data_IF_691447981342
#
_entry.id   IF_691447981342
#
_cell.length_a   1.000
_cell.length_b   1.000
_cell.length_c   1.000
_cell.angle_alpha   90.00
_cell.angle_beta   90.00
_cell.angle_gamma   90.00
#
_symmetry.space_group_name_H-M   'P 1'
#
loop_
_entity.id
_entity.type
_entity.pdbx_description
1 polymer ?
#
# COMPACT_ATOMS: atom_id res chain seq x y z
N UNK A 1 1.93 -47.83 -16.23
CA UNK A 1 1.94 -46.89 -16.20
C UNK A 1 2.13 -46.05 -15.23
N UNK A 2 3.10 -45.86 -14.56
CA UNK A 2 3.54 -44.55 -13.50
C UNK A 2 2.72 -43.67 -13.58
N UNK A 3 1.84 -43.18 -12.42
CA UNK A 3 0.90 -42.09 -12.60
C UNK A 3 2.24 -41.18 -12.39
N UNK A 4 2.15 -40.46 -13.14
CA UNK A 4 3.27 -38.67 -13.03
C UNK A 4 2.42 -37.86 -12.05
N UNK A 5 2.95 -37.74 -10.93
CA UNK A 5 2.48 -36.70 -9.74
C UNK A 5 3.35 -35.41 -10.15
N UNK A 6 2.20 -33.91 -9.96
CA UNK A 6 2.70 -33.07 -10.23
C UNK A 6 3.23 -32.31 -8.82
N UNK A 7 4.09 -31.79 -8.82
CA UNK A 7 4.44 -31.05 -7.22
C UNK A 7 4.42 -29.69 -7.36
N UNK A 8 3.79 -28.67 -6.93
CA UNK A 8 4.22 -27.03 -6.80
C UNK A 8 4.92 -27.07 -6.41
N UNK A 9 6.29 -25.82 -7.00
CA UNK A 9 7.82 -25.43 -6.75
C UNK A 9 7.97 -23.90 -6.73
N UNK A 10 8.36 -23.95 -5.75
CA UNK A 10 8.62 -22.52 -5.37
C UNK A 10 10.01 -21.87 -5.43
N UNK A 11 10.64 -20.74 -5.79
CA UNK A 11 11.97 -20.47 -5.47
C UNK A 11 11.81 -19.23 -4.80
N UNK A 12 12.30 -19.04 -3.49
CA UNK A 12 12.58 -18.03 -2.61
C UNK A 12 13.91 -17.60 -2.61
N UNK A 13 14.09 -15.96 -2.52
CA UNK A 13 15.26 -15.03 -1.95
C UNK A 13 14.73 -14.77 -0.37
N UNK A 14 15.45 -14.59 0.57
CA UNK A 14 15.72 -14.49 1.52
C UNK A 14 16.91 -13.30 2.04
N UNK A 15 16.48 -12.03 1.96
CA UNK A 15 17.56 -10.52 2.18
C UNK A 15 17.04 -9.79 3.75
N UNK A 16 17.96 -9.17 4.45
CA UNK A 16 17.61 -8.51 5.42
C UNK A 16 17.12 -6.75 4.45
N UNK A 17 18.19 -6.66 3.39
CA UNK A 17 17.55 -5.76 2.56
C UNK A 17 16.39 -5.72 1.91
N UNK A 18 15.45 -4.72 2.27
CA UNK A 18 13.90 -4.50 1.90
C UNK A 18 14.06 -3.97 0.15
N UNK A 19 14.85 -4.64 -0.56
CA UNK A 19 14.84 -3.97 -2.13
C UNK A 19 13.99 -5.28 -2.74
N UNK A 20 12.71 -4.59 -2.89
CA UNK A 20 11.84 -5.71 -3.58
C UNK A 20 11.92 -5.64 -5.05
N UNK A 21 12.15 -4.28 -5.85
CA UNK A 21 11.97 -4.41 -7.02
C UNK A 21 13.25 -5.28 -7.03
N UNK A 22 14.25 -5.05 -7.34
CA UNK A 22 15.57 -5.95 -7.98
C UNK A 22 15.55 -7.56 -7.14
N UNK A 23 15.09 -7.78 -6.19
CA UNK A 23 14.73 -9.02 -5.98
C UNK A 23 13.76 -9.73 -6.90
N UNK A 24 12.83 -9.01 -7.33
CA UNK A 24 11.92 -9.88 -7.88
C UNK A 24 12.74 -9.90 -9.43
N UNK A 25 12.68 -9.08 -9.66
CA UNK A 25 13.49 -9.03 -11.25
C UNK A 25 14.61 -10.30 -10.95
N UNK A 26 15.17 -10.26 -10.15
CA UNK A 26 16.31 -11.85 -9.75
C UNK A 26 15.60 -12.72 -9.95
N UNK A 27 14.74 -13.31 -9.07
CA UNK A 27 13.83 -14.16 -9.15
C UNK A 27 12.92 -14.85 -10.34
N UNK A 28 12.81 -13.64 -10.89
CA UNK A 28 12.11 -13.96 -12.59
C UNK A 28 13.13 -13.78 -13.30
N UNK A 29 14.50 -14.10 -13.63
CA UNK A 29 15.63 -14.16 -13.89
C UNK A 29 15.81 -15.63 -13.93
N UNK A 30 16.45 -15.78 -12.54
CA UNK A 30 16.45 -17.37 -12.08
C UNK A 30 15.59 -18.35 -12.18
N UNK A 31 13.65 -18.04 -12.28
CA UNK A 31 13.29 -18.73 -12.61
C UNK A 31 12.98 -19.49 -14.35
N UNK A 32 13.21 -17.99 -15.12
CA UNK A 32 13.46 -18.35 -16.14
C UNK A 32 14.53 -19.51 -16.27
N UNK A 33 15.86 -19.19 -16.14
CA UNK A 33 16.93 -19.84 -16.53
C UNK A 33 16.71 -21.58 -15.64
N UNK A 34 16.11 -21.71 -14.74
CA UNK A 34 16.03 -22.74 -13.94
C UNK A 34 15.20 -23.50 -15.06
N UNK A 35 14.39 -23.35 -16.03
CA UNK A 35 13.28 -23.74 -16.97
C UNK A 35 13.78 -23.89 -18.65
N UNK A 36 14.78 -22.92 -18.23
CA UNK A 36 15.57 -22.56 -19.99
C UNK A 36 15.74 -23.89 -21.36
N UNK A 37 15.05 -24.14 -22.01
CA UNK A 37 15.85 -25.66 -22.83
C UNK A 37 16.83 -25.53 -23.61
N UNK A 38 17.34 -24.02 -23.13
CA UNK A 38 19.07 -23.99 -24.00
C UNK A 38 19.84 -23.93 -22.66
N UNK A 39 19.35 -24.75 -21.54
CA UNK A 39 20.47 -24.22 -20.67
C UNK A 39 20.71 -22.98 -20.17
N UNK A 40 21.57 -22.90 -19.40
CA UNK A 40 22.86 -22.20 -18.96
C UNK A 40 23.95 -21.77 -19.22
N UNK A 41 24.67 -20.38 -19.70
CA UNK A 41 26.19 -20.34 -20.16
C UNK A 41 26.82 -21.11 -18.77
N UNK A 42 27.00 -21.01 -17.89
CA UNK A 42 27.66 -21.10 -16.78
C UNK A 42 26.25 -21.77 -15.50
N UNK A 43 27.08 -22.87 -14.85
CA UNK A 43 26.38 -23.48 -13.84
C UNK A 43 25.30 -22.95 -13.41
N UNK A 44 23.77 -22.87 -13.12
CA UNK A 44 23.23 -22.00 -12.56
C UNK A 44 23.10 -21.61 -10.88
N UNK A 45 24.43 -22.73 -10.05
CA UNK A 45 24.47 -22.90 -8.50
C UNK A 45 25.79 -21.14 -8.82
N UNK A 46 26.69 -21.40 -9.92
CA UNK A 46 27.76 -20.06 -10.09
C UNK A 46 27.31 -18.57 -9.92
N UNK A 47 25.80 -18.72 -10.67
CA UNK A 47 25.09 -17.14 -11.03
C UNK A 47 24.63 -17.13 -9.13
N UNK A 48 23.92 -18.43 -8.67
CA UNK A 48 23.43 -18.47 -7.06
C UNK A 48 24.40 -17.28 -6.53
N UNK A 49 25.72 -17.88 -6.69
CA UNK A 49 26.87 -18.12 -5.82
C UNK A 49 27.23 -16.50 -6.05
N UNK A 50 27.36 -16.22 -7.33
CA UNK A 50 27.68 -14.48 -7.91
C UNK A 50 26.68 -13.66 -7.00
N UNK A 51 25.26 -13.83 -7.35
CA UNK A 51 24.27 -12.76 -6.43
C UNK A 51 24.37 -12.90 -4.85
N UNK A 52 25.00 -13.75 -4.72
CA UNK A 52 24.59 -14.24 -2.85
C UNK A 52 25.75 -13.35 -2.03
N UNK A 53 26.81 -13.87 -2.79
CA UNK A 53 28.46 -13.95 -2.30
C UNK A 53 29.22 -12.08 -2.87
N UNK A 54 29.26 -12.42 -3.99
CA UNK A 54 29.88 -11.59 -4.53
C UNK A 54 29.05 -10.01 -5.24
N UNK A 55 27.75 -9.94 -5.13
CA UNK A 55 27.32 -8.58 -5.15
C UNK A 55 27.28 -7.87 -4.36
N UNK A 56 27.90 -6.71 -4.11
CA UNK A 56 27.47 -5.91 -3.00
C UNK A 56 26.13 -5.24 -2.43
N UNK A 57 26.00 -4.80 -0.99
CA UNK A 57 24.37 -3.99 -0.93
C UNK A 57 25.20 -2.99 -1.40
N UNK A 58 24.30 -1.76 -1.63
CA UNK A 58 24.17 -0.70 -2.02
C UNK A 58 24.64 0.47 -0.61
N UNK A 59 25.32 1.06 -0.63
CA UNK A 59 25.75 2.22 0.19
C UNK A 59 24.78 3.20 0.09
N UNK A 60 23.68 3.74 1.11
CA UNK A 60 22.67 4.96 1.25
C UNK A 60 23.37 5.93 0.69
N UNK A 61 22.84 6.86 -0.37
CA UNK A 61 23.51 7.79 -0.91
C UNK A 61 24.91 7.73 -2.08
N UNK A 62 25.28 6.70 -2.22
CA UNK A 62 26.43 6.42 -2.93
C UNK A 62 25.74 5.66 -4.52
N UNK A 63 26.76 5.71 -5.13
CA UNK A 63 26.38 5.24 -6.73
C UNK A 63 26.20 3.88 -6.23
N UNK A 64 24.83 3.42 -7.59
CA UNK A 64 23.93 2.11 -7.88
C UNK A 64 25.34 1.21 -8.57
N UNK A 65 24.84 -0.03 -7.86
CA UNK A 65 25.18 -1.04 -8.12
C UNK A 65 24.64 -2.12 -9.28
N UNK A 66 25.93 -2.66 -10.18
CA UNK A 66 25.37 -3.24 -11.45
C UNK A 66 25.81 -5.01 -11.14
N UNK A 67 24.91 -5.52 -11.13
CA UNK A 67 24.99 -6.90 -12.06
C UNK A 67 24.64 -7.32 -12.79
N UNK A 68 25.05 -8.57 -13.37
CA UNK A 68 24.58 -9.21 -14.48
C UNK A 68 24.17 -10.95 -14.01
N UNK A 69 22.63 -11.04 -14.28
CA UNK A 69 22.30 -12.96 -14.25
C UNK A 69 22.13 -13.03 -15.52
N UNK A 70 22.79 -13.67 -16.20
CA UNK A 70 22.99 -13.78 -17.82
C UNK A 70 23.26 -12.81 -18.66
N UNK A 71 22.24 -12.44 -19.17
CA UNK A 71 21.66 -11.15 -20.60
C UNK A 71 21.02 -10.45 -19.84
N UNK A 72 21.00 -10.13 -18.37
CA UNK A 72 19.78 -9.01 -17.62
C UNK A 72 20.50 -8.71 -16.88
N UNK A 73 20.64 -7.31 -17.73
CA UNK A 73 21.95 -6.32 -16.22
C UNK A 73 20.80 -5.52 -15.23
N UNK A 74 20.95 -6.05 -13.96
CA UNK A 74 20.29 -5.46 -13.01
C UNK A 74 20.98 -4.39 -12.27
N UNK A 75 20.19 -3.36 -11.52
CA UNK A 75 20.78 -1.94 -10.84
C UNK A 75 19.96 -1.78 -9.42
N UNK A 76 20.61 -1.51 -8.02
CA UNK A 76 20.29 -1.62 -6.95
C UNK A 76 20.81 -0.32 -6.46
N UNK A 77 20.04 0.77 -6.17
CA UNK A 77 21.02 1.58 -5.69
C UNK A 77 19.95 2.10 -3.73
N UNK A 78 20.76 2.69 -2.74
CA UNK A 78 19.82 2.55 -1.91
C UNK A 78 20.11 4.31 -1.69
N UNK A 79 19.03 5.16 -1.65
CA UNK A 79 18.66 6.48 -1.31
C UNK A 79 19.35 7.43 -0.63
N UNK A 80 20.38 8.42 -0.12
CA UNK A 80 20.14 8.96 1.09
C UNK A 80 19.38 8.71 2.62
N UNK A 81 19.95 8.52 3.36
CA UNK A 81 19.11 8.91 4.89
C UNK A 81 18.54 9.76 5.01
N UNK A 82 18.95 11.17 4.25
CA UNK A 82 18.61 11.79 4.66
C UNK A 82 16.80 12.57 3.89
N UNK A 83 15.84 12.83 4.83
CA UNK A 83 14.92 12.96 4.20
C UNK A 83 13.92 11.84 4.35
N UNK A 84 12.64 11.41 3.78
CA UNK A 84 11.28 10.52 3.75
C UNK A 84 12.19 9.29 3.86
N UNK A 85 11.54 8.22 4.05
CA UNK A 85 12.28 6.43 3.93
C UNK A 85 11.78 5.85 2.66
N UNK A 86 12.65 5.57 2.26
CA UNK A 86 12.65 5.12 0.74
C UNK A 86 11.72 3.84 0.74
N UNK A 87 10.91 3.98 0.23
CA UNK A 87 9.51 2.88 -0.20
C UNK A 87 10.32 2.03 -1.66
N UNK A 88 10.54 0.72 -1.71
CA UNK A 88 11.02 0.27 -2.74
C UNK A 88 9.68 -0.54 -3.29
N UNK A 89 8.38 -0.32 -2.64
CA UNK A 89 7.14 -0.65 -3.21
C UNK A 89 5.78 0.30 -3.51
N UNK A 90 4.65 -0.31 -4.07
CA UNK A 90 3.86 0.88 -4.63
C UNK A 90 3.02 1.16 -3.61
N UNK A 91 2.17 2.23 -3.09
CA UNK A 91 1.57 2.53 -2.52
C UNK A 91 0.21 1.87 -3.48
N UNK A 92 -0.08 2.40 -4.14
CA UNK A 92 -1.18 2.48 -5.25
C UNK A 92 -1.93 0.78 -5.07
N UNK A 93 -1.74 -0.27 -4.82
CA UNK A 93 -2.47 -1.02 -4.13
C UNK A 93 -3.63 -0.95 -3.18
N UNK A 94 -2.63 -0.40 -1.87
CA UNK A 94 -3.41 0.26 -0.54
C UNK A 94 -4.57 0.99 -1.00
N UNK A 95 -4.16 2.12 -2.08
CA UNK A 95 -5.15 3.32 -2.45
C UNK A 95 -6.16 2.47 -3.74
N UNK A 96 -6.03 1.74 -3.96
CA UNK A 96 -7.05 0.52 -4.66
C UNK A 96 -7.97 0.09 -4.00
N UNK A 97 -7.53 -0.22 -2.98
CA UNK A 97 -8.43 -1.39 -2.03
C UNK A 97 -8.74 -0.78 -1.23
N UNK A 98 -8.84 0.44 -0.92
CA UNK A 98 -9.40 0.91 0.45
C UNK A 98 -9.26 2.68 -0.27
N UNK A 99 -11.08 3.04 0.63
CA UNK A 99 -10.98 4.50 0.01
C UNK A 99 -10.64 5.45 0.78
N UNK A 100 -10.85 6.62 1.13
CA UNK A 100 -9.82 7.33 2.07
C UNK A 100 -10.56 7.53 3.22
N UNK A 101 -11.86 7.06 3.42
CA UNK A 101 -12.31 7.17 4.72
C UNK A 101 -11.64 5.68 5.47
N UNK A 102 -11.77 4.42 5.07
CA UNK A 102 -11.26 3.59 5.42
C UNK A 102 -9.66 3.12 5.41
N UNK A 103 -8.94 4.24 4.54
CA UNK A 103 -7.81 4.59 4.65
C UNK A 103 -7.20 5.19 5.63
N UNK A 104 -7.77 5.70 5.98
CA UNK A 104 -7.55 6.97 7.46
C UNK A 104 -8.05 6.29 8.59
N UNK A 105 -8.84 5.14 8.46
CA UNK A 105 -9.26 4.68 9.32
C UNK A 105 -8.52 3.51 10.14
N UNK A 106 -7.55 2.50 9.09
CA UNK A 106 -6.84 1.82 8.93
C UNK A 106 -5.37 2.70 9.81
N UNK A 107 -5.36 3.84 8.82
CA UNK A 107 -4.07 4.45 9.29
C UNK A 107 -4.02 4.60 11.10
N UNK A 108 -5.34 5.19 11.42
CA UNK A 108 -5.46 5.39 13.04
C UNK A 108 -5.23 4.22 13.55
N UNK A 109 -6.37 2.97 13.10
CA UNK A 109 -5.87 2.15 14.03
C UNK A 109 -4.70 1.39 13.86
N UNK A 110 -3.58 1.49 13.15
CA UNK A 110 -2.41 1.38 13.18
C UNK A 110 -1.12 2.31 14.42
N UNK A 111 -2.24 3.21 14.65
CA UNK A 111 -0.89 4.33 15.11
C UNK A 111 -1.74 4.00 16.17
N UNK A 112 -2.65 3.42 16.81
CA UNK A 112 -3.66 3.03 18.06
C UNK A 112 -2.82 1.69 18.57
N UNK A 113 -2.09 1.32 17.61
CA UNK A 113 -1.01 -0.05 17.97
C UNK A 113 -1.95 -1.19 18.35
N UNK A 114 -3.60 -1.16 17.69
CA UNK A 114 -4.46 -2.63 17.54
C UNK A 114 -4.13 -3.86 17.18
N UNK A 115 -4.68 -4.52 17.47
CA UNK A 115 -4.59 -6.00 16.42
C UNK A 115 -5.51 -6.01 14.93
N UNK A 116 -4.33 -5.70 13.86
CA UNK A 116 -4.90 -5.67 12.67
C UNK A 116 -4.57 -6.86 11.93
N UNK A 117 -5.64 -7.44 11.19
CA UNK A 117 -5.99 -8.65 10.42
C UNK A 117 -6.60 -8.23 9.02
N UNK A 118 -5.58 -8.25 8.32
CA UNK A 118 -5.64 -7.76 6.67
C UNK A 118 -6.14 -8.93 5.81
N UNK A 119 -7.29 -9.15 5.46
CA UNK A 119 -7.78 -9.96 4.35
C UNK A 119 -7.76 -9.81 3.01
N UNK A 120 -7.34 -10.95 1.92
CA UNK A 120 -7.21 -10.87 0.40
C UNK A 120 -7.29 -12.03 0.02
N UNK A 121 -7.83 -12.50 -1.20
CA UNK A 121 -7.51 -13.70 -1.84
C UNK A 121 -6.26 -13.75 -2.53
N UNK A 122 -5.41 -12.59 -2.57
CA UNK A 122 -4.02 -12.34 -2.94
C UNK A 122 -3.08 -11.87 -2.37
N UNK A 123 -2.35 -12.98 -2.07
CA UNK A 123 -1.29 -12.84 -1.21
C UNK A 123 -0.24 -11.80 -1.53
N UNK A 124 0.26 -11.42 -2.73
CA UNK A 124 1.11 -10.02 -2.91
C UNK A 124 -0.13 -8.88 -2.12
N UNK A 125 -1.20 -8.51 -2.10
CA UNK A 125 -1.74 -7.35 -1.85
C UNK A 125 -1.75 -7.25 -0.22
N UNK A 126 -2.04 -8.68 0.45
CA UNK A 126 -1.28 -8.83 1.82
C UNK A 126 -0.07 -8.09 2.49
N UNK A 127 0.78 -8.47 1.44
CA UNK A 127 2.09 -7.68 1.66
C UNK A 127 2.37 -5.96 1.59
N UNK A 128 1.44 -5.85 0.08
CA UNK A 128 2.25 -4.74 -0.37
C UNK A 128 1.49 -3.74 0.43
N UNK A 129 0.14 -4.13 1.08
CA UNK A 129 -0.74 -2.88 1.72
C UNK A 129 0.09 -3.19 3.29
N UNK A 130 0.30 -4.24 3.45
CA UNK A 130 0.91 -3.91 5.26
C UNK A 130 2.54 -3.19 4.80
N UNK A 131 3.67 -3.25 4.09
CA UNK A 131 4.04 -2.48 3.60
C UNK A 131 3.88 -1.13 4.30
N UNK A 132 3.08 -1.20 3.03
CA UNK A 132 2.71 0.45 2.58
C UNK A 132 2.41 1.19 4.01
N UNK A 133 0.94 0.33 4.32
CA UNK A 133 1.18 1.22 5.63
C UNK A 133 1.67 1.48 6.51
N UNK A 134 2.88 0.22 7.17
CA UNK A 134 4.18 0.63 7.93
C UNK A 134 4.89 2.27 7.45
N UNK A 135 5.03 2.28 6.09
CA UNK A 135 5.85 3.32 5.49
C UNK A 135 4.65 4.46 6.15
N UNK A 136 3.82 4.39 5.95
CA UNK A 136 2.54 5.90 6.14
C UNK A 136 3.15 6.12 7.68
N UNK A 137 3.23 5.52 8.57
CA UNK A 137 3.25 6.09 9.58
C UNK A 137 4.99 6.56 9.77
N UNK A 138 5.52 6.95 9.10
CA UNK A 138 6.83 7.87 9.41
C UNK A 138 6.66 9.22 9.91
N UNK A 139 7.24 9.64 10.68
CA UNK A 139 8.37 8.62 11.57
C UNK A 139 8.30 7.37 12.69
N UNK A 140 7.22 6.99 13.23
CA UNK A 140 6.78 5.79 14.00
C UNK A 140 7.44 4.44 13.05
N UNK A 141 7.75 3.46 13.76
CA UNK A 141 7.92 1.77 12.96
C UNK A 141 7.15 1.15 14.01
N UNK A 142 6.48 0.50 12.98
CA UNK A 142 5.58 -0.66 13.90
C UNK A 142 6.55 -1.51 14.79
N UNK A 143 6.02 -1.65 16.40
CA UNK A 143 7.41 -2.16 17.13
C UNK A 143 6.76 -3.91 17.47
N UNK A 144 5.72 -4.22 16.72
CA UNK A 144 4.73 -5.71 17.46
C UNK A 144 4.92 -6.80 16.45
N UNK A 145 3.95 -7.62 16.79
CA UNK A 145 4.31 -8.82 15.93
C UNK A 145 3.53 -8.44 14.69
N UNK A 146 4.68 -8.79 13.86
CA UNK A 146 4.62 -8.32 11.85
C UNK A 146 4.23 -10.04 10.89
N UNK A 147 3.48 -10.19 10.72
CA UNK A 147 3.00 -11.68 9.83
C UNK A 147 2.19 -11.15 8.47
N UNK A 148 3.28 -10.51 7.30
CA UNK A 148 2.44 -9.73 6.13
C UNK A 148 1.43 -11.11 5.60
N UNK A 149 1.89 -12.16 6.20
CA UNK A 149 1.64 -13.52 5.03
C UNK A 149 1.37 -14.50 6.48
N UNK A 150 0.34 -14.80 7.11
CA UNK A 150 0.17 -15.91 8.00
C UNK A 150 -0.24 -17.40 7.25
N UNK A 151 0.09 -18.20 7.56
CA UNK A 151 0.30 -19.59 6.89
C UNK A 151 -0.84 -20.03 7.13
N UNK A 152 -1.72 -21.04 6.45
CA UNK A 152 -3.22 -21.82 6.99
C UNK A 152 -3.10 -22.14 8.36
N UNK A 153 -2.07 -23.09 8.73
CA UNK A 153 -2.55 -23.85 10.05
C UNK A 153 -2.01 -22.17 11.16
N UNK A 154 -1.59 -21.44 10.92
CA UNK A 154 -0.88 -19.98 11.78
C UNK A 154 -2.32 -19.15 12.50
N UNK A 155 -3.55 -19.66 11.71
CA UNK A 155 -5.21 -19.21 12.33
C UNK A 155 -5.33 -18.51 13.30
N UNK A 156 -5.09 -19.76 14.66
CA UNK A 156 -5.14 -19.86 15.99
C UNK A 156 -3.90 -18.30 16.42
N UNK A 157 -3.11 -18.07 16.05
CA UNK A 157 -2.17 -16.73 15.89
C UNK A 157 -2.82 -15.61 16.31
N UNK A 158 -4.08 -15.28 15.57
CA UNK A 158 -4.80 -14.28 16.13
C UNK A 158 -5.59 -13.90 17.37
N UNK A 159 -5.88 -15.00 17.75
CA UNK A 159 -6.23 -14.97 19.04
C UNK A 159 -5.44 -14.60 20.36
N UNK A 160 -3.98 -14.11 19.59
CA UNK A 160 -2.64 -13.44 20.44
C UNK A 160 -3.16 -12.27 21.03
N UNK A 161 -3.14 -11.97 22.37
CA UNK A 161 -3.79 -10.40 23.31
C UNK A 161 -2.91 -9.14 23.24
N UNK A 162 -1.91 -9.71 22.06
CA UNK A 162 -0.40 -8.32 22.17
C UNK A 162 -1.12 -7.73 20.54
N UNK A 163 -0.67 -6.40 20.74
CA UNK A 163 -0.84 -6.12 19.22
C UNK A 163 -0.32 -6.65 18.01
N UNK A 164 -0.38 -6.44 17.08
CA UNK A 164 0.44 -7.40 15.68
C UNK A 164 -0.90 -6.72 14.80
N UNK A 165 0.21 -6.74 13.44
CA UNK A 165 0.05 -7.01 12.21
C UNK A 165 0.18 -8.18 11.44
N UNK A 166 -1.50 -8.88 10.86
CA UNK A 166 -0.78 -9.74 10.22
C UNK A 166 -2.06 -10.06 9.02
N UNK A 167 -1.64 -10.71 8.16
CA UNK A 167 -2.20 -10.93 6.39
C UNK A 167 -2.57 -12.61 6.18
N UNK A 168 -4.16 -12.60 6.28
CA UNK A 168 -4.55 -14.26 6.02
C UNK A 168 -5.13 -14.08 4.82
N UNK A 169 -4.97 -15.35 4.19
CA UNK A 169 -6.12 -15.09 2.88
C UNK A 169 -7.75 -15.59 2.88
N UNK A 170 -8.34 -15.01 2.05
CA UNK A 170 -9.60 -14.75 2.64
C UNK A 170 -10.82 -15.57 2.90
N UNK A 171 -9.89 -17.21 1.68
CA UNK A 171 -10.06 -18.59 1.75
C UNK A 171 -10.10 -19.12 3.39
N UNK A 172 -9.47 -18.99 3.94
CA UNK A 172 -9.12 -19.15 5.46
C UNK A 172 -10.23 -19.07 6.38
N UNK A 173 -11.17 -20.03 6.68
CA UNK A 173 -11.99 -19.69 7.93
C UNK A 173 -12.06 -19.11 9.22
N UNK A 174 -12.33 -18.02 9.78
CA UNK A 174 -12.18 -17.82 10.89
C UNK A 174 -13.04 -17.54 11.91
N UNK A 175 -14.09 -18.17 11.26
CA UNK A 175 -15.84 -18.08 12.46
C UNK A 175 -15.76 -18.99 13.91
N UNK A 176 -14.08 -19.74 14.16
CA UNK A 176 -14.15 -20.46 15.46
C UNK A 176 -13.33 -19.15 16.20
N UNK A 177 -12.67 -18.15 15.39
CA UNK A 177 -11.73 -17.50 16.54
C UNK A 177 -12.63 -15.96 17.12
N UNK A 178 -11.72 -15.96 18.26
CA UNK A 178 -12.14 -14.66 19.06
C UNK A 178 -11.60 -13.75 18.57
N UNK A 179 -12.35 -13.13 17.57
CA UNK A 179 -11.52 -11.60 16.70
C UNK A 179 -12.35 -10.43 17.30
N UNK A 180 -12.31 -10.28 19.27
CA UNK A 180 -12.81 -9.73 20.19
C UNK A 180 -11.32 -8.32 20.28
N UNK A 181 -11.94 -7.39 19.63
CA UNK A 181 -10.57 -5.88 19.73
C UNK A 181 -9.89 -6.18 17.93
N UNK A 182 -10.12 -7.05 17.68
CA UNK A 182 -9.29 -7.07 16.57
C UNK A 182 -9.89 -6.18 14.97
N UNK A 183 -9.20 -5.29 14.39
CA UNK A 183 -9.57 -4.68 13.66
C UNK A 183 -9.33 -5.29 12.26
N UNK A 184 -10.54 -6.00 11.40
CA UNK A 184 -10.75 -6.71 10.45
C UNK A 184 -10.83 -5.67 9.27
N UNK A 185 -9.51 -6.12 8.27
CA UNK A 185 -9.55 -5.32 7.15
C UNK A 185 -10.01 -6.23 5.60
N UNK A 186 -10.85 -6.16 5.38
CA UNK A 186 -11.31 -6.86 3.74
C UNK A 186 -10.99 -5.75 2.67
N UNK A 187 -9.84 -6.41 2.10
CA UNK A 187 -9.14 -5.62 0.97
C UNK A 187 -10.10 -5.91 -0.58
N UNK A 188 -10.79 -6.81 -0.37
CA UNK A 188 -11.76 -7.21 -1.58
C UNK A 188 -12.86 -5.91 -1.73
N UNK A 189 -13.06 -5.53 -0.72
CA UNK A 189 -14.47 -5.30 -0.37
C UNK A 189 -14.71 -3.89 0.11
N UNK A 190 -13.46 -3.12 0.72
CA UNK A 190 -12.85 -1.71 1.45
C UNK A 190 -13.86 -1.97 2.53
N UNK A 191 -13.66 -2.96 3.09
CA UNK A 191 -14.89 -3.33 4.63
C UNK A 191 -13.04 -3.22 6.15
N UNK A 192 -13.97 -2.15 6.83
CA UNK A 192 -12.75 -2.23 8.05
C UNK A 192 -14.06 -2.82 9.62
N UNK A 193 -14.26 -4.06 9.82
CA UNK A 193 -14.86 -4.31 11.00
C UNK A 193 -13.97 -4.72 12.41
N UNK A 194 -14.59 -4.27 13.45
CA UNK A 194 -13.89 -4.37 14.74
C UNK A 194 -15.21 -4.84 16.11
N UNK A 195 -14.61 -5.40 16.96
CA UNK A 195 -16.12 -5.04 18.18
C UNK A 195 -15.56 -4.01 19.01
N UNK A 196 -14.58 -3.04 18.62
CA UNK A 196 -14.07 -1.73 19.92
C UNK A 196 -14.37 -0.54 18.42
N UNK A 197 -14.72 0.42 18.78
CA UNK A 197 -14.49 1.76 18.40
C UNK A 197 -13.14 2.25 18.10
N UNK A 198 -12.95 2.79 16.76
CA UNK A 198 -11.76 2.68 16.51
C UNK A 198 -11.93 4.62 16.68
N UNK A 199 -11.42 5.87 17.52
CA UNK A 199 -11.58 6.78 17.91
C UNK A 199 -11.51 7.40 16.69
N UNK A 200 -12.12 8.27 16.15
CA UNK A 200 -11.99 9.93 15.14
C UNK A 200 -10.49 10.73 15.78
N UNK A 201 -9.31 10.67 14.17
CA UNK A 201 -8.51 11.71 14.46
C UNK A 201 -8.91 12.84 14.34
N UNK A 202 -8.91 13.88 15.14
CA UNK A 202 -9.34 15.31 16.11
C UNK A 202 -10.13 15.90 13.99
N UNK A 203 -11.35 16.45 14.73
CA UNK A 203 -11.59 16.75 13.02
C UNK A 203 -10.66 17.76 12.06
N UNK A 204 -9.91 18.35 12.99
CA UNK A 204 -9.29 19.63 11.87
C UNK A 204 -8.16 18.82 11.28
N UNK A 205 -7.03 18.10 11.73
CA UNK A 205 -6.32 16.72 11.11
C UNK A 205 -7.18 16.15 10.32
N UNK A 206 -7.94 15.63 10.40
CA UNK A 206 -8.87 14.74 9.98
C UNK A 206 -9.41 15.40 8.46
N UNK A 207 -9.85 16.50 8.40
CA UNK A 207 -10.46 17.32 7.72
C UNK A 207 -8.96 17.43 6.40
N UNK A 208 -8.21 18.24 6.95
CA UNK A 208 -6.68 18.34 6.28
C UNK A 208 -6.24 17.24 5.71
N UNK A 209 -6.32 15.99 6.57
CA UNK A 209 -5.74 14.93 5.89
C UNK A 209 -6.09 14.23 4.45
N UNK A 210 -7.55 14.13 4.66
CA UNK A 210 -8.98 13.84 3.81
C UNK A 210 -8.83 14.69 2.54
N UNK A 211 -8.56 15.86 2.63
CA UNK A 211 -8.15 16.79 1.47
C UNK A 211 -7.15 16.80 1.13
N UNK A 212 -6.16 16.37 1.69
CA UNK A 212 -4.45 16.29 0.94
C UNK A 212 -4.25 15.12 0.31
N UNK A 213 -4.69 13.95 0.90
CA UNK A 213 -5.44 12.32 -0.23
C UNK A 213 -6.32 12.83 -1.07
N UNK A 214 -7.35 13.14 -0.99
CA UNK A 214 -8.19 13.38 -2.30
C UNK A 214 -7.55 14.22 -4.03
N UNK A 215 -6.46 14.95 -3.21
CA UNK A 215 -5.74 16.17 -4.00
C UNK A 215 -4.70 15.10 -4.75
N UNK A 216 -4.29 14.32 -4.05
CA UNK A 216 -3.64 13.24 -5.10
C UNK A 216 -4.44 12.09 -5.60
N UNK A 217 -5.42 11.59 -4.89
CA UNK A 217 -6.12 10.73 -5.94
C UNK A 217 -6.49 11.38 -6.86
N UNK A 218 -7.02 12.59 -6.86
CA UNK A 218 -7.86 13.24 -8.17
C UNK A 218 -7.44 14.68 -8.01
N UNK A 219 -6.72 14.68 -8.86
CA UNK A 219 -6.09 16.05 -9.02
C UNK A 219 -6.82 16.75 -9.84
N UNK A 220 -7.63 16.46 -10.53
CA UNK A 220 -8.81 16.77 -11.67
C UNK A 220 -9.69 17.10 -10.92
N UNK A 221 -10.80 16.70 -9.82
CA UNK A 221 -11.98 17.06 -9.33
C UNK A 221 -11.56 18.04 -8.01
N UNK A 222 -10.49 18.77 -7.54
CA UNK A 222 -10.44 19.25 -6.48
C UNK A 222 -10.33 20.96 -7.38
N UNK A 223 -9.93 21.42 -8.15
CA UNK A 223 -10.39 22.37 -8.79
C UNK A 223 -11.56 23.06 -9.44
N UNK A 224 -12.38 21.93 -9.35
CA UNK A 224 -13.91 22.18 -10.10
C UNK A 224 -14.58 23.10 -8.82
N UNK A 225 -14.55 22.68 -7.24
CA UNK A 225 -15.36 23.62 -6.22
C UNK A 225 -14.79 24.56 -6.22
N UNK A 226 -13.20 25.17 -6.35
CA UNK A 226 -12.71 26.74 -6.32
C UNK A 226 -13.70 27.48 -7.94
N UNK A 227 -13.52 26.31 -8.54
CA UNK A 227 -14.31 27.17 -9.99
C UNK A 227 -15.84 27.29 -9.88
N UNK A 228 -16.62 26.37 -9.12
CA UNK A 228 -17.99 26.51 -8.76
C UNK A 228 -18.17 27.90 -7.78
N UNK A 229 -17.44 28.05 -6.40
CA UNK A 229 -16.68 29.26 -5.51
C UNK A 229 -17.06 30.23 -6.49
N UNK A 230 -15.76 30.27 -7.23
CA UNK A 230 -15.79 31.88 -7.77
C UNK A 230 -16.83 32.03 -9.01
N UNK A 231 -17.50 30.98 -9.93
CA UNK A 231 -18.86 31.27 -10.39
C UNK A 231 -20.26 31.62 -9.42
N UNK A 232 -20.02 31.16 -8.61
CA UNK A 232 -21.27 31.38 -7.37
C UNK A 232 -20.61 33.21 -6.85
N UNK A 233 -19.52 33.55 -6.88
CA UNK A 233 -18.91 35.10 -6.54
C UNK A 233 -19.79 35.66 -7.92
N UNK A 234 -19.24 34.95 -9.17
CA UNK A 234 -19.48 35.76 -10.23
C UNK A 234 -21.01 36.33 -10.67
N UNK A 235 -21.76 35.21 -9.93
CA UNK A 235 -23.24 35.09 -10.56
C UNK A 235 -23.87 36.54 -9.25
N UNK A 236 -23.38 36.67 -8.17
CA UNK A 236 -23.63 37.24 -7.36
C UNK A 236 -23.14 38.87 -7.78
N UNK A 237 -21.98 39.26 -8.37
CA UNK A 237 -21.56 40.48 -9.17
C UNK A 237 -22.90 41.03 -10.30
N UNK A 238 -23.67 39.99 -10.71
CA UNK A 238 -24.65 40.44 -11.65
C UNK A 238 -26.35 40.67 -11.26
N UNK A 239 -26.22 39.95 -10.04
CA UNK A 239 -27.59 40.38 -9.51
C UNK A 239 -27.58 41.19 -8.67
N UNK A 240 -26.79 41.87 -8.30
CA UNK A 240 -26.79 43.47 -7.77
C UNK A 240 -26.39 44.86 -8.66
N UNK A 241 -26.86 44.65 -9.93
CA UNK A 241 -26.78 45.58 -10.86
C UNK A 241 -28.34 46.06 -10.85
N UNK A 242 -29.23 44.98 -10.87
CA UNK A 242 -30.61 45.15 -11.35
C UNK A 242 -31.11 45.86 -10.63
N UNK A 243 -31.56 47.28 -9.71
CA UNK A 243 -32.47 47.31 -9.06
C UNK A 243 -31.76 48.82 -9.12
N UNK A 244 -32.61 49.55 -10.31
CA UNK A 244 -32.91 51.14 -10.46
C UNK A 244 -34.55 51.52 -10.70
N UNK A 245 -35.35 52.01 -9.70
CA UNK A 245 -36.80 51.57 -9.18
C UNK A 245 -36.77 52.93 -10.11
N UNK A 246 -38.24 52.87 -11.04
CA UNK A 246 -38.89 53.79 -11.83
C UNK A 246 -39.94 53.97 -11.48
N UNK A 247 -40.46 55.05 -10.72
CA UNK A 247 -41.76 55.64 -9.88
C UNK A 247 -41.81 56.97 -10.13
N UNK A 248 -43.16 56.77 -11.36
CA UNK A 248 -44.34 57.70 -11.55
C UNK A 248 -43.90 59.20 -11.78
N UNK A 249 -44.67 59.85 -12.80
CA UNK A 249 -45.61 60.67 -12.82
C UNK A 249 -46.92 60.63 -13.83
N UNK A 250 -48.08 60.35 -13.78
CA UNK A 250 -49.32 60.99 -13.99
C UNK A 250 -48.99 62.19 -14.69
N UNK A 251 -50.13 63.29 -15.28
CA UNK A 251 -50.92 62.65 -16.26
C UNK A 251 -51.46 63.92 -17.32
N UNK A 252 -52.16 63.54 -18.32
CA UNK A 252 -52.76 64.56 -19.05
C UNK A 252 -54.09 64.61 -18.83
N UNK A 253 -54.43 66.08 -18.35
CA UNK A 253 -55.72 66.13 -18.23
C UNK A 253 -56.63 66.01 -17.30
#
# INVERSE_FOLDING_TARGET
>A
DAKKIFADKCICLVSRSPSFQVLRDALEELFILCFSPNGTSIPLWEIVAHMVSNVPLPTPGKDRILFSIENCLLSVQAPPKEGLPHADISFQPLLQCLDVDNLIRLFTAVLLERRILLRSNKYTLLTLVSEAICHLIYPFRWQHVYIPLLFFSGADYIDAPTPYMMGLHSGVDISGLTLDGVVVVDLEYNRISTSDDIPPIPDIELGFLRNEILKLLQPNVVGIDHIKANLGVISDQYAKTGNRIWEKSMTLK
#
